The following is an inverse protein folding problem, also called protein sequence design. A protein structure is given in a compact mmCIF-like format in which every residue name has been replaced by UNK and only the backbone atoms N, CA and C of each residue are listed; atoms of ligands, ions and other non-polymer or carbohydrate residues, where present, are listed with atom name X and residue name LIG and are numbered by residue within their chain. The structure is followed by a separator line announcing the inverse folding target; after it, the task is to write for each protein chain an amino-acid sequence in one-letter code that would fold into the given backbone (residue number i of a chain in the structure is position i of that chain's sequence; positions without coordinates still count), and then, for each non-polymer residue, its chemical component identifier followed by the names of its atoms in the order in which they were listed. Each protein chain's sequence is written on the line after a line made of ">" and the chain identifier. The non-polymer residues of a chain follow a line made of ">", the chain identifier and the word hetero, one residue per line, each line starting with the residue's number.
data_IF_360739629829
#
_entry.id   IF_360739629829
#
_cell.length_a   1.000
_cell.length_b   1.000
_cell.length_c   1.000
_cell.angle_alpha   90.00
_cell.angle_beta   90.00
_cell.angle_gamma   90.00
#
_symmetry.space_group_name_H-M   'P 1'
#
loop_
_entity.id
_entity.type
_entity.pdbx_description
1 polymer ?
#
# COMPACT_ATOMS: atom_id res chain seq x y z
N UNK A 1 7.20 24.53 -18.79
CA UNK A 1 7.22 22.99 -18.36
C UNK A 1 6.16 22.96 -17.34
N UNK A 2 5.60 22.04 -17.36
CA UNK A 2 4.54 22.15 -15.93
C UNK A 2 4.20 20.77 -15.42
N UNK A 3 4.96 21.20 -14.13
CA UNK A 3 5.30 19.91 -13.31
C UNK A 3 4.01 19.56 -12.92
N UNK A 4 3.43 17.89 -13.32
CA UNK A 4 2.36 17.60 -12.71
C UNK A 4 2.66 16.67 -11.74
N UNK A 5 2.27 17.27 -10.39
CA UNK A 5 1.48 17.07 -9.50
C UNK A 5 1.16 15.59 -9.23
N UNK A 6 1.45 14.65 -9.56
CA UNK A 6 1.03 13.97 -9.19
C UNK A 6 0.90 13.05 -7.82
N UNK A 7 -0.54 13.47 -7.85
CA UNK A 7 -1.06 13.04 -6.12
C UNK A 7 -1.37 11.81 -5.98
N UNK A 8 -0.30 10.70 -5.93
CA UNK A 8 -0.63 9.37 -5.42
C UNK A 8 -0.99 9.68 -3.69
N UNK A 9 -2.32 9.25 -3.97
CA UNK A 9 -3.15 9.22 -2.31
C UNK A 9 -2.71 7.51 -2.06
N UNK A 10 -1.61 7.19 -1.66
CA UNK A 10 -1.23 6.17 -1.14
C UNK A 10 -2.24 5.91 0.52
N UNK A 11 -3.98 5.46 0.06
CA UNK A 11 -4.34 5.11 1.53
C UNK A 11 -3.93 3.95 1.78
N UNK A 12 -3.06 3.36 2.70
CA UNK A 12 -2.51 2.26 3.01
C UNK A 12 -3.64 1.93 3.85
N UNK A 13 -4.42 1.56 3.93
CA UNK A 13 -5.36 0.56 5.35
C UNK A 13 -4.82 -0.52 5.38
N UNK A 14 -3.88 -0.60 5.82
CA UNK A 14 -3.94 -1.61 6.97
C UNK A 14 -4.54 -2.41 8.19
N UNK A 15 -5.83 -2.67 8.14
CA UNK A 15 -6.58 -3.57 9.07
C UNK A 15 -5.71 -4.64 9.16
N UNK A 16 -5.08 -5.28 9.47
CA UNK A 16 -5.59 -6.83 9.83
C UNK A 16 -5.87 -6.77 11.74
N UNK A 17 -6.87 -7.05 11.58
CA UNK A 17 -7.70 -7.44 13.22
C UNK A 17 -7.24 -8.84 12.83
N UNK A 18 -6.13 -9.51 13.84
CA UNK A 18 -6.28 -10.81 14.21
C UNK A 18 -7.44 -11.04 15.14
N UNK A 19 -8.37 -11.70 14.81
CA UNK A 19 -9.48 -12.12 15.82
C UNK A 19 -8.91 -14.15 16.22
N UNK A 20 -8.63 -14.52 17.10
CA UNK A 20 -8.48 -15.62 17.48
C UNK A 20 -9.60 -16.12 17.64
N UNK A 21 -10.37 -17.04 17.26
CA UNK A 21 -11.54 -17.51 17.99
C UNK A 21 -11.18 -19.15 17.74
N UNK A 22 -10.75 -19.80 18.46
CA UNK A 22 -10.96 -21.57 18.70
C UNK A 22 -12.39 -21.96 18.82
N UNK A 23 -12.56 -22.84 17.73
CA UNK A 23 -13.46 -23.88 17.93
C UNK A 23 -13.02 -24.53 16.64
N UNK A 24 -12.78 -26.22 17.38
CA UNK A 24 -12.42 -27.16 16.30
C UNK A 24 -13.50 -28.09 15.72
N UNK A 25 -13.48 -28.68 14.15
CA UNK A 25 -13.82 -29.39 14.01
C UNK A 25 -13.12 -29.87 12.89
N UNK A 26 -12.86 -31.44 12.26
CA UNK A 26 -12.80 -32.42 11.82
C UNK A 26 -12.73 -31.80 10.53
N UNK A 27 -11.65 -32.54 9.17
CA UNK A 27 -11.29 -32.31 8.53
C UNK A 27 -11.65 -32.99 6.92
N UNK A 28 -12.07 -31.59 6.23
CA UNK A 28 -12.84 -32.51 5.10
C UNK A 28 -11.69 -31.32 4.18
N UNK A 29 -10.58 -32.14 3.59
CA UNK A 29 -10.10 -31.63 2.68
C UNK A 29 -10.55 -31.11 1.42
N UNK A 30 -11.14 -30.57 1.18
CA UNK A 30 -11.60 -29.62 -0.22
C UNK A 30 -10.51 -28.65 -0.15
N UNK A 31 -9.50 -28.53 -1.20
CA UNK A 31 -8.51 -27.93 -1.59
C UNK A 31 -9.44 -26.29 -2.04
N UNK A 32 -9.56 -25.70 -1.07
CA UNK A 32 -10.01 -24.12 -1.29
C UNK A 32 -9.19 -23.46 -1.65
N UNK A 33 -8.34 -23.23 -2.91
CA UNK A 33 -7.91 -22.09 -3.78
C UNK A 33 -9.27 -20.86 -3.20
N UNK A 34 -9.40 -20.39 -1.69
CA UNK A 34 -9.91 -19.86 -1.85
C UNK A 34 -9.58 -18.18 -2.17
N UNK A 35 -9.37 -17.76 -3.39
CA UNK A 35 -9.65 -16.18 -4.26
C UNK A 35 -10.07 -15.42 -2.81
N UNK A 36 -9.54 -14.75 -1.87
CA UNK A 36 -9.63 -13.85 -0.85
C UNK A 36 -9.58 -12.58 -1.61
N UNK A 37 -11.20 -11.53 -1.78
CA UNK A 37 -11.31 -10.46 -2.24
C UNK A 37 -11.64 -9.86 -1.12
N UNK A 38 -10.53 -8.45 -0.90
CA UNK A 38 -11.24 -7.06 -0.13
C UNK A 38 -11.28 -6.08 -0.66
N UNK A 39 -12.80 -5.07 -0.39
CA UNK A 39 -12.88 -3.71 -1.19
C UNK A 39 -12.74 -2.72 0.03
N UNK A 40 -11.96 -1.75 -0.37
CA UNK A 40 -11.67 -0.51 0.14
C UNK A 40 -12.11 0.64 -0.25
N UNK A 41 -13.32 1.33 0.21
CA UNK A 41 -13.49 2.45 -0.72
C UNK A 41 -13.12 3.75 0.23
N UNK A 42 -12.46 4.45 -0.40
CA UNK A 42 -11.91 6.11 -0.11
C UNK A 42 -12.96 7.29 0.33
N UNK A 43 -12.51 8.08 0.66
CA UNK A 43 -13.57 9.25 1.07
C UNK A 43 -14.10 10.28 -0.17
N UNK A 44 -13.10 10.33 -1.15
CA UNK A 44 -13.59 10.22 -2.47
C UNK A 44 -14.92 9.49 -3.73
N UNK A 45 -14.88 8.41 -3.16
CA UNK A 45 -15.47 7.49 -4.02
C UNK A 45 -15.10 6.63 -4.86
N UNK A 46 -13.56 6.77 -4.74
CA UNK A 46 -12.61 5.69 -5.28
C UNK A 46 -13.21 4.61 -4.57
N UNK A 47 -12.66 3.58 -5.07
CA UNK A 47 -13.16 2.09 -5.10
C UNK A 47 -11.85 1.11 -5.23
N UNK A 48 -11.32 0.70 -4.11
CA UNK A 48 -10.39 -0.48 -4.69
C UNK A 48 -10.37 -1.61 -4.11
N UNK A 49 -10.21 -2.75 -5.51
CA UNK A 49 -10.73 -3.90 -5.11
C UNK A 49 -9.11 -5.00 -5.18
N UNK A 50 -8.90 -5.82 -4.03
CA UNK A 50 -7.88 -6.85 -4.07
C UNK A 50 -8.84 -7.83 -3.94
N UNK A 51 -7.86 -8.81 -4.93
CA UNK A 51 -7.92 -10.07 -5.34
C UNK A 51 -6.62 -10.60 -4.85
N UNK A 52 -6.44 -11.56 -3.81
CA UNK A 52 -5.41 -12.59 -3.33
C UNK A 52 -5.55 -13.60 -4.01
N UNK A 53 -4.30 -13.92 -4.49
CA UNK A 53 -4.10 -15.73 -4.67
C UNK A 53 -2.53 -16.23 -3.89
N UNK A 54 -3.40 -16.84 -2.80
CA UNK A 54 -2.94 -17.34 -1.44
C UNK A 54 -1.66 -18.48 -1.93
N UNK A 55 -2.10 -19.11 -2.90
CA UNK A 55 -1.30 -20.34 -3.33
C UNK A 55 0.21 -19.99 -4.16
N UNK A 56 -0.20 -18.68 -5.04
CA UNK A 56 0.76 -18.17 -6.03
C UNK A 56 1.21 -17.15 -5.10
N UNK A 57 0.84 -16.62 -3.90
CA UNK A 57 1.81 -15.60 -3.18
C UNK A 57 1.67 -14.13 -4.23
N UNK A 58 0.43 -13.92 -4.67
CA UNK A 58 0.28 -12.57 -5.17
C UNK A 58 -1.20 -11.79 -5.13
N UNK A 59 -1.13 -10.62 -5.44
CA UNK A 59 -2.49 -10.18 -5.20
C UNK A 59 -2.49 -8.78 -6.69
N UNK A 60 -3.99 -8.98 -6.89
CA UNK A 60 -4.15 -7.68 -7.79
C UNK A 60 -5.26 -6.58 -7.30
N UNK A 61 -4.52 -5.63 -7.11
CA UNK A 61 -5.35 -4.43 -6.44
C UNK A 61 -5.89 -3.51 -8.06
N UNK A 62 -7.33 -3.17 -8.05
CA UNK A 62 -7.98 -2.61 -9.14
C UNK A 62 -8.64 -1.46 -8.58
N UNK A 63 -7.81 -0.17 -8.90
CA UNK A 63 -8.98 1.30 -8.26
C UNK A 63 -9.74 1.83 -9.73
N UNK A 64 -11.07 1.80 -9.34
CA UNK A 64 -11.60 3.16 -9.99
C UNK A 64 -12.26 4.46 -9.15
N UNK A 65 -12.95 4.72 -10.04
CA UNK A 65 -13.39 6.30 -9.53
C UNK A 65 -14.39 5.99 -9.33
N UNK A 66 -15.39 7.37 -8.80
CA UNK A 66 -16.62 6.92 -8.66
C UNK A 66 -17.44 6.35 -9.46
N UNK A 67 -17.61 6.98 -11.05
CA UNK A 67 -18.23 6.47 -12.04
C UNK A 67 -17.87 4.82 -12.76
N UNK A 68 -17.10 4.47 -11.91
CA UNK A 68 -16.18 2.78 -12.26
C UNK A 68 -15.37 2.58 -13.44
N UNK A 69 -14.95 3.97 -13.98
CA UNK A 69 -13.88 3.88 -14.86
C UNK A 69 -12.41 3.61 -13.85
N UNK A 70 -11.49 2.90 -14.35
CA UNK A 70 -10.31 2.37 -13.90
C UNK A 70 -9.15 3.51 -13.87
N UNK A 71 -8.93 3.60 -12.81
CA UNK A 71 -7.80 4.73 -12.59
C UNK A 71 -6.25 4.18 -12.29
N UNK A 72 -6.21 2.84 -11.88
CA UNK A 72 -4.99 1.89 -11.74
C UNK A 72 -5.44 0.62 -11.13
N UNK A 73 -4.30 -0.31 -11.97
CA UNK A 73 -3.91 -1.67 -11.18
C UNK A 73 -2.73 -1.73 -10.69
N UNK A 74 -2.71 -2.87 -9.79
CA UNK A 74 -1.13 -2.64 -9.43
C UNK A 74 -1.23 -4.10 -9.39
N UNK A 75 -0.18 -4.63 -9.63
CA UNK A 75 0.11 -6.23 -9.50
C UNK A 75 1.20 -6.47 -7.97
N UNK A 76 1.06 -7.15 -7.55
CA UNK A 76 1.42 -7.45 -5.68
C UNK A 76 2.17 -8.64 -5.98
N UNK A 77 3.53 -8.61 -5.57
CA UNK A 77 4.32 -10.22 -4.47
C UNK A 77 4.10 -10.29 -3.17
N UNK A 78 3.96 -10.90 -2.72
CA UNK A 78 3.82 -11.34 -1.50
C UNK A 78 4.80 -12.03 -0.31
N UNK A 79 5.36 -11.45 0.46
CA UNK A 79 6.06 -12.48 1.32
C UNK A 79 5.59 -13.40 1.59
N UNK A 80 7.06 -13.86 2.55
CA UNK A 80 6.00 -15.11 3.76
C UNK A 80 5.33 -14.95 4.34
N UNK A 81 5.52 -13.72 5.27
CA UNK A 81 4.74 -12.98 6.35
C UNK A 81 3.46 -12.62 6.05
N UNK A 82 2.47 -12.92 4.53
CA UNK A 82 1.64 -12.09 4.07
C UNK A 82 1.44 -10.87 4.24
N UNK A 83 2.67 -10.09 3.44
CA UNK A 83 2.98 -8.70 3.50
C UNK A 83 3.08 -8.31 1.96
N UNK A 84 3.19 -7.13 1.51
CA UNK A 84 3.20 -6.77 -0.07
C UNK A 84 5.25 -6.66 -0.05
N UNK A 85 5.56 -7.75 -0.58
CA UNK A 85 7.28 -7.27 -0.80
C UNK A 85 7.31 -6.51 -2.39
N UNK A 86 6.55 -6.53 -2.88
CA UNK A 86 6.90 -5.83 -4.45
C UNK A 86 5.42 -5.49 -5.29
N UNK A 87 5.46 -4.13 -5.75
CA UNK A 87 4.16 -4.06 -6.75
C UNK A 87 4.85 -3.54 -7.69
N UNK A 88 3.63 -3.88 -9.34
CA UNK A 88 4.03 -3.43 -10.93
C UNK A 88 2.57 -2.59 -10.98
N UNK A 89 2.92 -0.99 -10.90
CA UNK A 89 1.40 -0.42 -11.20
C UNK A 89 1.34 -0.08 -12.27
N UNK A 90 0.48 -0.07 -12.80
CA UNK A 90 -0.03 0.53 -14.19
C UNK A 90 -0.90 1.21 -14.38
N UNK A 91 -1.42 2.24 -15.14
CA UNK A 91 -1.98 3.11 -15.10
C UNK A 91 -3.28 2.75 -15.63
N UNK A 92 -4.42 4.25 -15.37
CA UNK A 92 -6.07 3.62 -16.74
C UNK A 92 -5.80 3.07 -18.23
N UNK A 93 -4.80 4.00 -18.31
CA UNK A 93 -4.22 3.19 -20.21
C UNK A 93 -3.39 1.82 -19.99
N UNK A 94 -3.49 0.89 -18.93
CA UNK A 94 -2.83 -0.18 -18.86
C UNK A 94 -1.20 0.05 -19.32
N UNK A 95 -0.82 1.34 -19.22
CA UNK A 95 0.86 1.15 -19.32
C UNK A 95 1.17 1.16 -17.95
N UNK A 96 2.35 0.80 -18.03
CA UNK A 96 3.21 0.75 -16.76
C UNK A 96 3.95 2.09 -16.34
N UNK A 97 3.25 2.60 -15.22
CA UNK A 97 4.08 3.60 -14.38
C UNK A 97 5.21 3.58 -14.12
N UNK A 98 5.47 2.71 -12.73
CA UNK A 98 6.47 2.14 -12.07
C UNK A 98 6.61 0.95 -11.30
N UNK A 99 7.18 0.27 -10.78
CA UNK A 99 7.87 -0.91 -9.90
C UNK A 99 8.04 0.00 -8.93
N UNK A 100 7.39 -0.49 -7.30
CA UNK A 100 7.39 -0.51 -6.20
C UNK A 100 8.11 -1.21 -5.56
N UNK A 101 8.86 -1.45 -4.42
CA UNK A 101 9.52 -2.39 -3.21
C UNK A 101 9.52 -1.66 -2.03
N UNK A 102 8.80 -3.03 -1.12
CA UNK A 102 8.07 -2.65 0.44
C UNK A 102 9.08 -3.06 1.33
N UNK A 103 9.60 -2.04 1.99
CA UNK A 103 10.56 -2.67 3.29
C UNK A 103 9.89 -2.45 4.61
N UNK A 104 10.04 -3.44 5.79
CA UNK A 104 9.40 -3.36 6.79
C UNK A 104 9.91 -3.17 8.36
N UNK A 105 9.86 -2.76 8.77
CA UNK A 105 10.70 -2.48 10.43
C UNK A 105 10.62 -4.07 11.09
N UNK A 106 10.88 -3.90 12.12
CA UNK A 106 11.05 -5.05 13.13
C UNK A 106 9.76 -5.52 14.04
N UNK A 107 8.39 -4.18 13.56
CA UNK A 107 7.67 -4.66 13.82
C UNK A 107 6.45 -4.75 12.91
N UNK A 108 6.88 -4.86 11.30
CA UNK A 108 6.34 -5.45 10.56
C UNK A 108 5.38 -4.01 10.39
N UNK A 109 6.08 -2.73 10.05
CA UNK A 109 5.49 -1.92 9.80
C UNK A 109 5.71 -1.18 8.49
N UNK A 110 5.53 -0.80 7.62
CA UNK A 110 6.22 -0.64 6.01
C UNK A 110 7.26 1.33 6.67
N UNK A 111 8.09 0.74 6.36
CA UNK A 111 9.10 1.84 6.77
C UNK A 111 9.24 2.26 5.59
N UNK A 112 9.60 1.44 4.02
CA UNK A 112 10.50 2.23 3.01
C UNK A 112 9.71 1.67 2.07
N UNK A 113 9.29 2.35 1.15
CA UNK A 113 9.26 2.18 -0.14
C UNK A 113 9.91 2.69 -1.22
N UNK A 114 10.31 2.33 -2.81
CA UNK A 114 11.43 2.32 -3.42
C UNK A 114 11.10 2.44 -4.86
N UNK A 115 10.52 3.18 -5.24
CA UNK A 115 9.65 3.13 -6.67
C UNK A 115 10.77 3.41 -8.05
N UNK A 116 10.62 2.32 -9.01
CA UNK A 116 11.66 2.32 -10.09
C UNK A 116 10.73 2.06 -11.34
N UNK A 117 11.46 2.63 -12.71
CA UNK A 117 11.22 2.86 -13.64
C UNK A 117 11.50 1.79 -14.38
N UNK A 118 10.41 0.99 -15.94
CA UNK A 118 10.58 -0.27 -15.79
C UNK A 118 11.96 -0.62 -16.07
N UNK A 119 12.87 -0.17 -16.71
CA UNK A 119 14.09 -0.22 -16.97
C UNK A 119 15.31 -0.46 -15.16
N UNK A 120 14.72 -0.40 -14.21
CA UNK A 120 15.12 -0.61 -12.91
C UNK A 120 15.60 0.86 -12.53
N UNK A 121 15.84 2.06 -13.32
CA UNK A 121 15.90 3.31 -13.10
C UNK A 121 15.48 3.96 -11.87
N UNK A 122 15.82 4.37 -10.20
CA UNK A 122 15.21 4.75 -9.31
C UNK A 122 14.71 6.14 -9.85
N UNK A 123 13.12 6.50 -9.22
CA UNK A 123 12.79 7.68 -9.30
C UNK A 123 12.64 7.96 -7.59
N UNK A 124 12.18 7.30 -7.24
CA UNK A 124 11.59 7.66 -5.55
C UNK A 124 11.98 7.18 -4.51
N UNK A 125 12.04 7.32 -3.71
CA UNK A 125 11.98 6.19 -2.14
C UNK A 125 11.14 7.25 -1.28
N UNK A 126 10.06 6.55 -0.71
CA UNK A 126 9.32 7.39 0.48
C UNK A 126 9.40 6.15 1.63
N UNK A 127 9.62 7.75 2.77
CA UNK A 127 9.75 6.82 4.08
C UNK A 127 8.55 7.16 5.22
N UNK A 128 8.16 6.25 5.27
CA UNK A 128 7.13 6.15 6.51
C UNK A 128 7.66 6.54 8.20
N UNK A 129 6.78 7.40 8.47
CA UNK A 129 6.72 7.46 10.47
C UNK A 129 5.83 7.84 11.31
N UNK A 130 6.08 6.85 12.06
CA UNK A 130 5.38 6.09 13.21
C UNK A 130 5.03 7.04 14.31
N UNK A 131 4.34 7.26 15.29
CA UNK A 131 4.48 7.40 16.82
C UNK A 131 4.54 6.26 17.29
N UNK A 132 4.89 6.33 18.82
CA UNK A 132 4.98 5.10 19.87
C UNK A 132 4.12 4.50 19.63
N UNK A 133 2.57 4.43 19.55
CA UNK A 133 1.76 4.26 19.44
C UNK A 133 1.88 2.83 18.13
N UNK A 134 2.62 3.07 17.24
CA UNK A 134 2.29 2.39 15.51
C UNK A 134 1.38 3.20 14.83
N UNK A 135 1.14 4.40 15.18
CA UNK A 135 0.13 4.71 13.76
C UNK A 135 1.09 5.38 12.64
N UNK A 136 1.06 5.34 11.94
CA UNK A 136 1.25 5.93 10.63
C UNK A 136 0.93 7.89 10.89
N UNK A 137 2.56 8.65 11.36
CA UNK A 137 2.09 10.25 11.09
C UNK A 137 2.62 10.75 10.22
N UNK A 138 3.23 10.33 8.72
CA UNK A 138 3.24 10.97 7.82
C UNK A 138 4.12 9.51 6.91
N UNK A 139 4.74 10.47 6.30
CA UNK A 139 5.48 9.99 4.95
C UNK A 139 6.78 11.15 4.57
N UNK A 140 7.96 10.95 3.57
CA UNK A 140 8.92 12.12 3.73
C UNK A 140 9.25 11.16 1.84
N UNK A 141 9.09 11.92 0.83
CA UNK A 141 9.36 11.62 -0.72
C UNK A 141 10.89 11.98 -0.74
N UNK A 142 11.61 11.35 -1.21
CA UNK A 142 13.47 11.55 -1.63
C UNK A 142 13.28 11.41 -3.61
N UNK A 143 13.84 12.16 -4.12
CA UNK A 143 14.73 11.94 -5.34
C UNK A 143 15.52 11.20 -5.00
N UNK A 144 16.30 10.62 -6.98
CA UNK A 144 17.48 10.39 -6.35
C UNK A 144 18.44 10.33 -6.36
N UNK A 145 18.68 11.54 -5.61
CA UNK A 145 20.18 12.28 -5.67
C UNK A 145 19.90 12.45 -3.80
N UNK A 146 18.68 11.51 -3.38
CA UNK A 146 18.31 11.71 -1.38
C UNK A 146 18.15 13.05 -1.42
N UNK A 147 17.25 13.83 -2.41
CA UNK A 147 16.89 15.39 -1.79
C UNK A 147 15.12 14.66 -1.33
N UNK A 148 14.96 15.65 -0.64
CA UNK A 148 13.39 15.42 0.21
C UNK A 148 12.54 16.56 -1.20
N UNK A 149 11.65 16.21 -2.23
CA UNK A 149 11.48 16.69 -2.80
C UNK A 149 9.49 16.70 -2.54
N UNK A 150 9.10 15.69 -1.40
CA UNK A 150 7.59 16.02 -0.87
C UNK A 150 7.66 15.08 0.11
N UNK A 151 6.06 15.06 0.48
CA UNK A 151 5.84 14.56 2.18
C UNK A 151 4.45 14.85 2.94
N UNK A 152 4.08 14.56 3.50
CA UNK A 152 3.30 14.83 4.42
C UNK A 152 3.63 14.21 6.11
N UNK A 153 3.90 15.55 6.80
CA UNK A 153 3.62 15.09 8.36
C UNK A 153 2.79 15.62 9.08
N UNK A 154 1.78 14.95 10.18
CA UNK A 154 0.91 14.86 10.80
C UNK A 154 1.39 16.08 11.54
N UNK A 155 0.57 17.04 11.75
CA UNK A 155 0.65 18.01 12.89
C UNK A 155 0.98 17.43 14.09
N UNK A 156 2.43 17.55 15.12
CA UNK A 156 2.02 17.03 16.42
C UNK A 156 1.17 17.60 17.26
N UNK A 157 0.71 17.19 18.11
CA UNK A 157 -0.21 18.00 18.63
C UNK A 157 0.16 19.02 19.98
N UNK A 158 -0.53 19.98 19.40
CA UNK A 158 0.02 21.21 20.08
C UNK A 158 0.05 20.68 21.85
N UNK A 159 0.87 21.02 22.98
CA UNK A 159 0.43 20.56 24.17
C UNK A 159 -0.68 20.95 24.70
N UNK A 160 -1.55 20.89 25.27
CA UNK A 160 -2.29 21.72 25.86
C UNK A 160 -1.76 22.16 26.95
N UNK A 161 -1.79 23.64 26.81
CA UNK A 161 -1.71 24.67 28.17
C UNK A 161 -2.14 24.54 29.12
N UNK A 162 -1.69 23.85 30.03
CA UNK A 162 -3.00 23.94 31.63
C UNK A 162 -2.65 25.21 31.89
N UNK A 163 -3.99 25.90 31.64
CA UNK A 163 -4.46 26.90 33.08
C UNK A 163 -4.25 26.75 34.42
#
# INVERSE_FOLDING_TARGET
>A
MRLFLLRSTIGCALLLCAAKSAFGQSPDTTENNANRVTVSMKADGSRTVYKFDDAQHKAVATTTDQEGKLREKIHYDIDEAGRFSSGTVFGSDGRLRFKSQYKYDGSGRLQEETQSAENGTLLHKIVYSYDPAGKQTGYSVFDVNGKLVGGKIAASPTPKRKK
#
